data_IF_030335985335
#
_entry.id   IF_030335985335
#
_cell.length_a   1.000
_cell.length_b   1.000
_cell.length_c   1.000
_cell.angle_alpha   90.00
_cell.angle_beta   90.00
_cell.angle_gamma   90.00
#
_symmetry.space_group_name_H-M   'P 1'
#
loop_
_entity.id
_entity.type
_entity.pdbx_description
1 polymer ?
#
# COMPACT_ATOMS: atom_id res chain seq x y z
N UNK A 1 23.58 -33.34 -59.12
CA UNK A 1 22.72 -32.57 -59.85
C UNK A 1 21.67 -32.18 -58.46
N UNK A 2 22.54 -30.58 -57.71
CA UNK A 2 21.78 -30.35 -56.93
C UNK A 2 20.56 -29.36 -57.39
N UNK A 3 19.59 -29.45 -56.54
CA UNK A 3 18.41 -28.62 -56.88
C UNK A 3 18.09 -27.83 -55.29
N UNK A 4 18.68 -26.77 -55.39
CA UNK A 4 18.36 -25.57 -54.94
C UNK A 4 16.94 -25.09 -54.91
N UNK A 5 16.59 -25.21 -53.02
CA UNK A 5 15.26 -24.70 -53.14
C UNK A 5 14.96 -23.35 -52.52
N UNK A 6 15.01 -22.54 -53.40
CA UNK A 6 14.78 -20.53 -52.90
C UNK A 6 13.45 -20.71 -52.22
N UNK A 7 13.55 -20.30 -50.99
CA UNK A 7 12.31 -19.69 -50.18
C UNK A 7 12.18 -18.38 -50.48
N UNK A 8 10.91 -18.31 -50.83
CA UNK A 8 10.67 -17.00 -51.56
C UNK A 8 9.87 -16.32 -50.23
N UNK A 9 10.59 -15.22 -49.19
CA UNK A 9 10.03 -14.35 -48.32
C UNK A 9 9.30 -13.33 -49.36
N UNK A 10 7.66 -13.36 -48.78
CA UNK A 10 6.79 -12.75 -48.73
C UNK A 10 7.03 -11.36 -48.24
N UNK A 11 7.29 -10.58 -49.01
CA UNK A 11 7.67 -8.88 -48.37
C UNK A 11 6.12 -8.49 -48.16
N UNK A 12 5.80 -8.70 -47.06
CA UNK A 12 4.41 -7.72 -46.04
C UNK A 12 4.69 -6.73 -46.44
N UNK A 13 3.60 -6.09 -47.41
CA UNK A 13 3.46 -4.23 -47.70
C UNK A 13 3.47 -3.60 -46.42
N UNK A 14 3.33 -2.75 -45.91
CA UNK A 14 3.36 -2.22 -44.49
C UNK A 14 1.86 -1.06 -44.97
N UNK A 15 1.06 -1.91 -44.69
CA UNK A 15 -0.28 -1.12 -44.23
C UNK A 15 -0.41 0.74 -44.22
N UNK A 16 -0.45 1.26 -45.29
CA UNK A 16 -0.47 2.29 -45.61
C UNK A 16 -1.79 2.73 -44.03
N UNK A 17 -1.39 4.22 -43.43
CA UNK A 17 -2.17 4.74 -42.37
C UNK A 17 -3.16 5.27 -43.14
N UNK A 18 -4.48 4.66 -42.91
CA UNK A 18 -5.52 5.50 -43.35
C UNK A 18 -5.61 6.90 -41.98
N UNK A 19 -5.89 7.97 -42.70
CA UNK A 19 -6.61 9.11 -42.50
C UNK A 19 -7.50 8.30 -41.42
N UNK A 20 -6.91 8.66 -40.07
CA UNK A 20 -8.20 8.31 -39.17
C UNK A 20 -8.95 9.61 -39.43
N UNK A 21 -10.52 8.85 -39.20
CA UNK A 21 -11.79 9.99 -39.47
C UNK A 21 -12.00 10.39 -38.01
N UNK A 22 -12.52 11.58 -37.90
CA UNK A 22 -12.96 12.32 -36.72
C UNK A 22 -13.20 11.69 -35.44
N UNK A 23 -13.58 10.85 -35.58
CA UNK A 23 -14.14 9.63 -34.29
C UNK A 23 -13.33 8.44 -34.20
N UNK A 24 -12.48 8.12 -34.83
CA UNK A 24 -11.02 7.70 -34.80
C UNK A 24 -10.24 8.34 -33.97
N UNK A 25 -9.89 9.90 -34.00
CA UNK A 25 -9.04 10.59 -33.28
C UNK A 25 -9.70 11.02 -32.40
N UNK A 26 -10.82 10.54 -32.02
CA UNK A 26 -11.08 10.70 -30.12
C UNK A 26 -11.12 9.65 -29.53
N UNK A 27 -10.83 8.44 -30.46
CA UNK A 27 -10.42 7.18 -30.00
C UNK A 27 -8.82 7.03 -29.05
N UNK A 28 -7.92 7.73 -29.86
CA UNK A 28 -6.79 7.82 -30.16
C UNK A 28 -5.95 8.39 -28.68
N UNK A 29 -6.41 8.73 -27.62
CA UNK A 29 -5.84 9.55 -26.37
C UNK A 29 -6.59 8.70 -25.41
N UNK A 30 -7.07 7.64 -25.56
CA UNK A 30 -7.31 7.18 -24.06
C UNK A 30 -6.28 6.82 -22.78
N UNK A 31 -4.31 6.75 -23.06
CA UNK A 31 -3.57 6.62 -22.41
C UNK A 31 -3.55 8.32 -22.06
N UNK A 32 -3.88 9.20 -23.04
CA UNK A 32 -2.97 10.92 -22.54
C UNK A 32 -3.27 11.01 -20.77
N UNK A 33 -4.78 10.58 -20.39
CA UNK A 33 -4.38 11.02 -18.93
C UNK A 33 -3.89 10.83 -18.14
N UNK A 34 -3.13 9.67 -18.34
CA UNK A 34 -2.53 8.77 -17.33
C UNK A 34 -0.66 9.13 -17.84
N UNK A 35 -0.46 9.32 -19.13
CA UNK A 35 1.10 10.24 -19.62
C UNK A 35 0.95 11.51 -19.29
N UNK A 36 0.07 12.36 -19.12
CA UNK A 36 0.22 13.67 -18.16
C UNK A 36 0.68 13.48 -17.07
N UNK A 37 0.09 12.93 -16.65
CA UNK A 37 0.05 12.67 -14.66
C UNK A 37 1.51 12.26 -14.74
N UNK A 38 1.92 11.18 -15.60
CA UNK A 38 3.30 10.52 -15.45
C UNK A 38 4.22 11.46 -15.48
N UNK A 39 4.36 12.48 -16.61
CA UNK A 39 4.93 13.99 -16.63
C UNK A 39 5.18 14.53 -15.54
N UNK A 40 4.05 14.59 -15.00
CA UNK A 40 3.79 16.01 -14.12
C UNK A 40 4.38 14.92 -12.40
N UNK A 41 4.19 13.88 -12.38
CA UNK A 41 4.83 12.97 -11.42
C UNK A 41 6.45 12.77 -11.66
N UNK A 42 7.17 13.04 -12.38
CA UNK A 42 8.62 13.05 -13.18
C UNK A 42 8.97 14.22 -11.95
N UNK A 43 7.88 15.83 -12.81
CA UNK A 43 8.26 16.86 -11.79
C UNK A 43 8.63 17.11 -10.34
N UNK A 44 7.31 15.86 -10.03
CA UNK A 44 7.26 16.25 -8.55
C UNK A 44 8.71 15.69 -7.95
N UNK A 45 9.18 14.45 -8.27
CA UNK A 45 10.11 13.78 -8.28
C UNK A 45 11.63 14.65 -8.28
N UNK A 46 11.72 15.48 -9.28
CA UNK A 46 13.24 15.84 -9.82
C UNK A 46 13.08 17.32 -8.85
N UNK A 47 12.02 17.22 -8.57
CA UNK A 47 11.64 18.89 -7.39
C UNK A 47 11.37 18.85 -6.36
N UNK A 48 11.93 17.56 -5.59
CA UNK A 48 11.86 17.19 -4.41
C UNK A 48 12.86 17.76 -3.58
N UNK A 49 12.46 18.90 -2.39
CA UNK A 49 13.55 19.39 -1.54
C UNK A 49 14.39 18.57 -0.63
N UNK A 50 14.38 17.59 -0.55
CA UNK A 50 15.34 16.64 0.24
C UNK A 50 16.35 16.02 -0.64
N UNK A 51 15.98 16.29 -2.24
CA UNK A 51 17.02 15.26 -2.74
C UNK A 51 18.54 15.99 -2.94
N UNK A 52 19.02 15.01 -2.54
CA UNK A 52 20.71 15.45 -2.26
C UNK A 52 21.55 15.10 -3.66
N UNK A 53 21.43 13.42 -3.49
CA UNK A 53 22.24 12.53 -4.38
C UNK A 53 21.76 12.27 -5.25
N UNK A 54 22.63 11.51 -6.28
CA UNK A 54 22.11 11.10 -7.76
C UNK A 54 21.27 9.50 -6.74
N UNK A 55 22.19 9.09 -6.03
CA UNK A 55 21.05 7.79 -5.16
C UNK A 55 19.54 8.23 -4.49
N UNK A 56 19.47 9.56 -4.29
CA UNK A 56 17.85 9.73 -3.57
C UNK A 56 16.98 10.07 -4.74
N UNK A 57 17.74 10.64 -5.86
CA UNK A 57 16.96 10.70 -7.25
C UNK A 57 16.60 9.19 -8.19
N UNK A 58 17.20 8.30 -7.76
CA UNK A 58 17.11 6.95 -8.45
C UNK A 58 16.28 6.17 -7.74
N UNK A 59 16.11 6.80 -6.64
CA UNK A 59 15.15 6.03 -5.20
C UNK A 59 13.63 6.50 -5.68
N UNK A 60 13.75 7.65 -5.87
CA UNK A 60 12.47 8.39 -6.18
C UNK A 60 11.61 8.01 -7.69
N UNK A 61 12.73 7.76 -8.45
CA UNK A 61 12.26 7.06 -9.60
C UNK A 61 12.07 5.75 -9.75
N UNK A 62 12.49 4.88 -8.87
CA UNK A 62 12.07 3.38 -8.62
C UNK A 62 10.66 3.77 -7.42
N UNK A 63 10.69 4.69 -7.08
CA UNK A 63 9.47 4.91 -6.39
C UNK A 63 8.22 5.23 -7.04
N UNK A 64 8.94 5.84 -8.15
CA UNK A 64 7.48 6.51 -8.83
C UNK A 64 6.92 5.29 -10.23
N UNK A 65 8.12 4.46 -10.01
CA UNK A 65 7.36 3.19 -11.04
C UNK A 65 6.54 2.27 -10.50
N UNK A 66 6.93 2.23 -9.17
CA UNK A 66 6.29 1.35 -8.54
C UNK A 66 4.20 2.02 -7.98
N UNK A 67 4.91 3.19 -8.42
CA UNK A 67 3.24 3.86 -8.06
C UNK A 67 2.68 3.98 -9.11
N UNK A 68 3.32 4.25 -10.27
CA UNK A 68 2.17 3.75 -11.56
C UNK A 68 1.76 2.62 -11.72
N UNK A 69 2.60 1.23 -11.01
CA UNK A 69 1.99 0.38 -11.90
C UNK A 69 1.32 0.02 -10.49
N UNK A 70 1.20 0.56 -9.04
CA UNK A 70 0.12 0.49 -7.90
C UNK A 70 -1.17 0.99 -8.20
N UNK A 71 -1.21 2.22 -9.26
CA UNK A 71 -2.21 3.18 -9.41
C UNK A 71 -3.05 2.19 -11.11
N UNK A 72 -2.27 1.98 -11.74
CA UNK A 72 -2.54 1.42 -12.90
C UNK A 72 -3.20 0.10 -12.32
N UNK A 73 -2.94 -0.81 -11.58
CA UNK A 73 -3.86 -2.03 -11.25
C UNK A 73 -5.04 -1.94 -10.53
N UNK A 74 -4.86 -0.99 -9.19
CA UNK A 74 -5.74 -0.11 -8.53
C UNK A 74 -7.74 0.33 -9.58
N UNK A 75 -6.96 1.06 -10.52
CA UNK A 75 -7.94 1.35 -11.34
C UNK A 75 -8.94 0.45 -12.02
N UNK A 76 -7.78 -0.85 -12.78
CA UNK A 76 -8.73 -1.44 -13.34
C UNK A 76 -9.03 -2.42 -12.60
N UNK A 77 -8.98 -2.87 -10.66
CA UNK A 77 -9.43 -3.44 -10.13
C UNK A 77 -10.94 -2.86 -10.17
N UNK A 78 -11.07 -0.94 -9.81
CA UNK A 78 -12.05 -0.45 -9.09
C UNK A 78 -13.34 -0.75 -10.05
N UNK A 79 -14.08 -1.57 -8.97
CA UNK A 79 -15.85 -2.57 -8.96
C UNK A 79 -16.20 -2.20 -7.69
N UNK A 80 -17.41 -0.82 -7.25
CA UNK A 80 -18.20 -0.96 -6.61
C UNK A 80 -19.60 -2.09 -6.57
N UNK A 81 -19.71 -2.56 -8.14
CA UNK A 81 -20.83 -3.53 -8.02
C UNK A 81 -20.51 -5.06 -7.86
N UNK A 82 -18.68 -5.32 -8.65
CA UNK A 82 -18.42 -6.71 -8.56
C UNK A 82 -16.60 -6.16 -7.99
N UNK A 83 -17.00 -5.90 -6.48
CA UNK A 83 -15.91 -5.43 -5.95
C UNK A 83 -14.59 -7.12 -5.52
N UNK A 84 -13.43 -6.64 -5.66
CA UNK A 84 -12.55 -7.73 -5.27
C UNK A 84 -11.04 -7.18 -5.09
N UNK A 85 -10.59 -8.18 -4.07
CA UNK A 85 -9.91 -7.65 -3.47
C UNK A 85 -8.13 -7.28 -3.91
N UNK A 86 -7.83 -6.53 -3.75
CA UNK A 86 -6.08 -6.24 -4.24
C UNK A 86 -5.09 -5.70 -3.74
N UNK A 87 -3.78 -6.12 -3.93
CA UNK A 87 -2.41 -5.98 -3.03
C UNK A 87 -2.02 -4.84 -4.01
N UNK A 88 -1.95 -3.45 -3.21
CA UNK A 88 -1.32 -2.27 -4.08
C UNK A 88 -0.26 -1.61 -3.44
N UNK A 89 0.23 -2.01 -1.98
CA UNK A 89 1.06 -1.80 -1.40
C UNK A 89 1.88 -3.04 -1.19
N UNK A 90 3.27 -3.48 -1.60
CA UNK A 90 4.18 -4.26 -0.91
C UNK A 90 5.70 -3.91 -1.53
N UNK A 91 6.93 -4.81 -1.69
CA UNK A 91 8.11 -4.55 -2.15
C UNK A 91 8.33 -4.41 -3.21
N UNK A 92 7.49 -3.80 -3.87
CA UNK A 92 7.75 -3.14 -5.50
C UNK A 92 6.52 -1.78 -6.15
N UNK A 93 5.71 -1.72 -4.84
CA UNK A 93 5.09 -0.68 -5.13
C UNK A 93 4.92 0.11 -3.48
N UNK A 94 5.35 0.53 -2.84
CA UNK A 94 5.81 0.84 -1.84
C UNK A 94 5.16 2.02 -1.34
N UNK A 95 4.29 2.48 -0.38
CA UNK A 95 3.55 4.00 -0.26
C UNK A 95 3.27 4.38 1.55
N UNK A 96 3.49 5.43 1.94
CA UNK A 96 3.13 5.63 3.57
C UNK A 96 3.93 4.89 4.28
N UNK A 97 4.85 4.94 3.75
CA UNK A 97 5.85 3.95 5.10
C UNK A 97 5.50 2.74 5.50
N UNK A 98 5.10 1.95 4.46
CA UNK A 98 4.76 0.29 4.60
C UNK A 98 5.47 -0.10 5.43
N UNK A 99 4.11 -0.99 6.09
CA UNK A 99 5.02 -1.81 7.01
C UNK A 99 5.68 -3.02 6.68
N UNK A 100 7.04 -3.92 6.46
CA UNK A 100 7.48 -4.92 6.18
C UNK A 100 6.34 -6.20 6.23
N UNK A 101 6.36 -6.09 7.32
CA UNK A 101 5.74 -7.59 7.99
C UNK A 101 3.75 -7.60 7.58
N UNK A 102 3.80 -6.50 6.55
CA UNK A 102 2.00 -6.49 6.35
C UNK A 102 1.70 -6.18 4.81
N UNK A 103 0.93 -7.67 4.95
CA UNK A 103 0.11 -7.77 3.33
C UNK A 103 -1.12 -7.11 3.64
N UNK A 104 -1.10 -5.89 2.75
CA UNK A 104 -2.32 -5.12 1.89
C UNK A 104 -3.27 -5.26 1.67
N UNK A 105 -4.55 -5.78 2.16
CA UNK A 105 -5.61 -5.54 0.43
C UNK A 105 -6.56 -4.39 0.58
N UNK A 106 -7.36 -4.55 -0.85
CA UNK A 106 -8.13 -3.31 -0.32
C UNK A 106 -9.30 -3.41 -1.73
N UNK A 107 -10.21 -3.09 -1.35
CA UNK A 107 -11.46 -3.06 -2.30
C UNK A 107 -12.36 -1.78 -2.19
N UNK A 108 -12.57 -1.71 -3.18
CA UNK A 108 -13.80 -0.81 -3.70
C UNK A 108 -15.30 -0.87 -2.96
N UNK A 109 -15.68 0.36 -1.87
CA UNK A 109 -17.52 -0.15 -1.56
C UNK A 109 -17.45 1.12 -1.65
N UNK A 110 -19.20 1.38 -1.53
CA UNK A 110 -20.09 2.47 -1.57
C UNK A 110 -20.98 2.68 -0.11
N UNK A 111 -21.45 3.38 0.53
CA UNK A 111 -22.05 3.24 1.96
C UNK A 111 -23.77 2.98 1.65
N UNK A 112 -24.57 3.05 0.80
CA UNK A 112 -25.69 2.59 0.39
C UNK A 112 -25.62 0.98 0.10
N UNK A 113 -24.35 0.30 -0.43
CA UNK A 113 -24.97 -1.14 -0.26
C UNK A 113 -23.78 -2.09 0.28
N UNK A 114 -24.68 -3.42 0.58
CA UNK A 114 -24.24 -4.68 1.57
C UNK A 114 -23.35 -5.27 0.79
N UNK A 115 -22.18 -5.66 1.55
CA UNK A 115 -20.98 -6.24 1.05
C UNK A 115 -20.81 -8.04 1.95
N UNK A 116 -20.75 -8.79 1.08
CA UNK A 116 -19.97 -10.35 2.01
C UNK A 116 -18.81 -10.06 1.68
N UNK A 117 -17.93 -10.47 3.21
CA UNK A 117 -16.35 -10.79 2.98
C UNK A 117 -16.77 -12.36 4.05
N UNK A 118 -15.87 -12.94 3.11
CA UNK A 118 -15.64 -14.78 3.96
C UNK A 118 -14.45 -14.90 3.53
N UNK A 119 -14.11 -16.00 4.37
CA UNK A 119 -12.92 -16.58 3.91
C UNK A 119 -12.09 -17.54 4.91
N UNK A 120 -10.99 -18.17 4.84
CA UNK A 120 -10.40 -18.81 6.06
C UNK A 120 -9.30 -18.04 6.79
N UNK A 121 -9.44 -17.85 8.07
CA UNK A 121 -7.97 -17.22 8.67
C UNK A 121 -6.71 -17.88 8.91
N UNK A 122 -5.70 -17.21 8.49
CA UNK A 122 -4.68 -18.52 8.05
C UNK A 122 -4.09 -18.26 9.18
N UNK A 123 -2.21 -18.15 9.65
CA UNK A 123 -1.76 -18.34 10.60
C UNK A 123 -0.95 -16.90 11.08
N UNK A 124 -0.93 -15.74 10.75
CA UNK A 124 -0.67 -14.64 10.36
C UNK A 124 -0.93 -14.11 12.31
N UNK A 125 -0.13 -13.13 12.31
CA UNK A 125 -0.52 -12.91 14.00
C UNK A 125 -1.43 -12.32 14.41
N UNK A 126 -1.42 -11.34 13.14
CA UNK A 126 -2.93 -10.02 13.36
C UNK A 126 -3.67 -10.23 12.23
N UNK A 127 -5.33 -10.21 11.84
CA UNK A 127 -5.39 -9.49 11.08
C UNK A 127 -6.55 -8.26 11.38
N UNK A 128 -7.05 -7.32 10.42
CA UNK A 128 -7.68 -6.42 10.98
C UNK A 128 -8.50 -5.73 9.26
N UNK A 129 -9.50 -5.28 9.47
CA UNK A 129 -10.50 -4.40 9.10
C UNK A 129 -10.58 -3.25 9.30
N UNK A 130 -10.82 -2.31 7.96
CA UNK A 130 -10.77 -0.68 7.85
C UNK A 130 -11.98 -0.22 7.18
N UNK A 131 -12.85 0.46 7.26
CA UNK A 131 -13.56 0.68 6.38
C UNK A 131 -12.99 2.38 6.35
N UNK A 132 -12.85 2.79 4.97
CA UNK A 132 -11.99 4.33 4.78
C UNK A 132 -12.90 5.01 4.21
N UNK A 133 -12.86 6.36 4.47
CA UNK A 133 -14.01 7.47 3.78
C UNK A 133 -13.04 8.38 2.66
N UNK A 134 -13.71 8.88 2.00
CA UNK A 134 -13.16 9.44 0.85
C UNK A 134 -11.60 8.96 0.02
N UNK A 135 -11.05 10.09 -0.75
CA UNK A 135 -9.88 9.49 -1.45
C UNK A 135 -9.08 10.46 -1.18
N UNK A 136 -7.38 9.60 -1.35
CA UNK A 136 -6.28 10.35 -1.08
C UNK A 136 -6.61 11.98 -2.04
N UNK A 137 -6.00 12.60 -1.42
CA UNK A 137 -6.12 14.16 -1.91
C UNK A 137 -4.51 14.88 -1.97
N UNK A 138 -4.03 16.01 -2.48
CA UNK A 138 -3.08 16.46 -2.26
C UNK A 138 -2.68 16.72 -0.98
N UNK A 139 -3.42 17.18 0.32
CA UNK A 139 -3.49 17.81 1.25
C UNK A 139 -4.36 16.73 2.22
N UNK A 140 -4.85 15.29 2.12
CA UNK A 140 -5.26 15.17 2.98
C UNK A 140 -5.80 13.60 2.58
N UNK A 141 -5.01 12.56 3.65
CA UNK A 141 -5.25 11.05 3.70
C UNK A 141 -6.81 10.87 3.36
N UNK A 142 -7.24 9.59 3.25
CA UNK A 142 -8.77 8.92 3.73
C UNK A 142 -8.74 9.26 5.60
N UNK A 143 -10.18 9.31 5.54
CA UNK A 143 -10.54 9.47 6.80
C UNK A 143 -10.78 7.70 7.37
N UNK A 144 -10.62 7.39 8.81
CA UNK A 144 -10.94 5.92 9.07
C UNK A 144 -12.15 6.35 10.04
N UNK A 145 -13.60 5.16 9.64
CA UNK A 145 -14.80 5.63 9.83
C UNK A 145 -14.52 4.19 11.51
N UNK A 146 -14.44 2.96 10.95
CA UNK A 146 -14.14 1.75 11.73
C UNK A 146 -13.46 0.98 11.33
N UNK A 147 -12.32 0.32 12.68
CA UNK A 147 -11.49 -0.58 12.11
C UNK A 147 -11.63 -1.54 13.17
N UNK A 148 -11.08 -2.65 12.77
CA UNK A 148 -11.26 -4.05 14.26
C UNK A 148 -10.32 -5.40 13.99
N UNK A 149 -10.35 -6.10 14.58
CA UNK A 149 -9.30 -7.34 14.47
C UNK A 149 -10.16 -8.26 14.82
N UNK A 150 -9.88 -9.16 14.46
CA UNK A 150 -10.47 -11.18 14.15
C UNK A 150 -11.15 -11.46 15.41
N UNK A 151 -10.38 -10.87 16.55
CA UNK A 151 -11.07 -10.98 17.65
C UNK A 151 -12.17 -10.63 18.05
N UNK A 152 -12.52 -9.82 16.89
CA UNK A 152 -14.20 -9.16 17.11
C UNK A 152 -14.83 -9.67 16.18
N UNK A 153 -14.72 -10.76 15.67
CA UNK A 153 -15.56 -11.71 14.38
C UNK A 153 -15.61 -13.22 14.66
N UNK A 154 -16.86 -13.69 14.38
CA UNK A 154 -16.44 -15.45 14.39
C UNK A 154 -15.98 -15.84 13.44
N UNK A 155 -15.08 -16.61 13.88
CA UNK A 155 -14.42 -17.64 13.57
C UNK A 155 -14.45 -19.07 13.96
N UNK A 156 -14.76 -19.62 12.86
CA UNK A 156 -15.36 -21.42 13.47
C UNK A 156 -13.01 -22.01 13.32
N UNK A 157 -13.92 -23.36 14.30
CA UNK A 157 -12.69 -24.17 14.45
C UNK A 157 -11.90 -24.63 13.15
N UNK A 158 -12.48 -24.18 11.96
CA UNK A 158 -11.81 -24.85 10.66
C UNK A 158 -10.87 -23.27 10.38
N UNK A 159 -11.31 -22.17 11.13
CA UNK A 159 -10.87 -21.12 10.22
C UNK A 159 -11.61 -20.24 9.67
N UNK A 160 -12.88 -21.12 9.20
CA UNK A 160 -13.78 -19.76 7.97
C UNK A 160 -14.59 -19.18 9.05
N UNK A 161 -14.48 -17.76 8.45
CA UNK A 161 -15.02 -17.10 8.69
C UNK A 161 -16.36 -16.23 7.81
N UNK A 162 -17.19 -15.96 8.07
CA UNK A 162 -18.22 -14.52 6.83
C UNK A 162 -18.34 -13.44 7.37
N UNK A 163 -18.59 -12.17 7.42
CA UNK A 163 -18.84 -11.19 7.81
C UNK A 163 -19.36 -10.01 6.53
N UNK A 164 -20.25 -9.01 6.86
CA UNK A 164 -21.19 -8.29 6.54
C UNK A 164 -20.89 -6.80 6.90
N UNK A 165 -20.90 -6.09 6.00
CA UNK A 165 -20.52 -4.59 5.79
C UNK A 165 -21.91 -3.85 5.39
N UNK A 166 -23.01 -2.84 5.42
CA UNK A 166 -24.11 -2.60 5.00
C UNK A 166 -24.16 -0.67 6.03
N UNK A 167 -25.07 -0.68 5.32
CA UNK A 167 -25.94 1.17 5.87
C UNK A 167 -26.78 0.50 6.72
N UNK A 168 -26.80 -1.01 7.37
CA UNK A 168 -28.13 -1.28 8.32
C UNK A 168 -27.29 -0.90 9.29
N UNK A 169 -27.29 0.64 10.59
CA UNK A 169 -27.10 0.57 11.51
C UNK A 169 -27.76 -0.63 13.03
N UNK A 170 -28.63 -0.78 13.07
CA UNK A 170 -29.58 -1.32 13.48
C UNK A 170 -28.78 -2.69 13.85
N UNK A 171 -28.76 -3.81 12.26
CA UNK A 171 -27.76 -5.21 12.60
C UNK A 171 -26.48 -4.68 12.91
N UNK A 172 -25.75 -3.46 12.10
CA UNK A 172 -24.43 -3.75 13.43
C UNK A 172 -24.52 -3.36 14.59
N UNK A 173 -25.87 -3.32 15.42
CA UNK A 173 -26.01 -2.93 16.43
C UNK A 173 -25.92 -4.53 17.43
N UNK A 174 -26.81 -5.28 16.82
CA UNK A 174 -27.18 -6.82 17.27
C UNK A 174 -26.54 -7.82 16.78
N UNK A 175 -25.55 -7.94 15.45
CA UNK A 175 -24.93 -9.03 15.19
C UNK A 175 -23.74 -9.08 15.10
N UNK A 176 -22.48 -10.19 15.98
CA UNK A 176 -21.22 -10.28 16.10
C UNK A 176 -20.63 -9.84 14.27
N UNK A 177 -21.48 -10.04 13.27
CA UNK A 177 -20.94 -10.21 11.97
C UNK A 177 -21.46 -9.72 11.11
N UNK A 178 -21.99 -8.56 11.35
CA UNK A 178 -21.92 -7.46 10.97
C UNK A 178 -21.49 -5.89 11.33
N UNK A 179 -21.29 -5.08 10.13
CA UNK A 179 -20.40 -3.95 10.29
C UNK A 179 -21.07 -2.83 9.36
N UNK A 180 -21.19 -1.79 10.41
CA UNK A 180 -22.12 -1.12 9.46
C UNK A 180 -21.07 0.24 8.64
N UNK A 181 -21.71 0.60 7.70
CA UNK A 181 -21.43 1.59 6.87
C UNK A 181 -21.70 2.75 7.25
N UNK A 182 -20.53 4.18 7.33
CA UNK A 182 -20.73 5.43 7.41
C UNK A 182 -21.12 5.88 6.53
N UNK A 183 -21.83 7.15 6.27
CA UNK A 183 -21.52 7.83 5.30
C UNK A 183 -20.13 8.32 4.36
N UNK A 184 -20.04 8.08 3.20
CA UNK A 184 -19.10 8.31 2.89
C UNK A 184 -18.06 6.93 2.19
N UNK A 185 -18.45 6.13 3.25
CA UNK A 185 -17.53 4.81 3.02
C UNK A 185 -16.88 4.51 1.55
N UNK A 186 -15.71 4.25 1.51
CA UNK A 186 -15.30 4.47 -0.65
C UNK A 186 -14.31 3.06 -0.51
N UNK A 187 -13.39 2.67 0.59
CA UNK A 187 -12.83 1.61 0.60
C UNK A 187 -12.95 0.66 1.85
N UNK A 188 -12.59 -0.60 1.55
CA UNK A 188 -12.79 -1.78 2.38
C UNK A 188 -10.78 -2.17 2.77
N UNK A 189 -10.31 -1.19 3.42
CA UNK A 189 -9.00 -2.19 3.93
C UNK A 189 -9.14 -2.84 4.62
N UNK A 190 -8.35 -4.41 4.07
CA UNK A 190 -7.85 -5.27 5.08
C UNK A 190 -6.18 -5.59 5.19
N UNK A 191 -5.52 -5.85 6.45
CA UNK A 191 -4.31 -6.09 6.60
C UNK A 191 -4.45 -7.81 7.01
N UNK A 192 -3.08 -8.16 7.33
CA UNK A 192 -2.78 -9.45 7.67
C UNK A 192 -0.74 -9.08 8.17
N UNK A 193 -1.08 -9.57 9.47
CA UNK A 193 0.28 -8.48 9.74
C UNK A 193 1.23 -10.26 10.33
N UNK A 194 2.35 -10.25 10.03
CA UNK A 194 3.21 -11.56 10.05
C UNK A 194 4.01 -11.15 11.13
N UNK A 195 4.46 -11.86 12.18
CA UNK A 195 5.41 -11.73 12.84
C UNK A 195 6.54 -12.99 12.74
N UNK A 196 6.39 -13.85 11.76
CA UNK A 196 7.14 -14.68 11.08
C UNK A 196 6.95 -14.57 9.95
N UNK A 197 7.73 -14.72 8.92
CA UNK A 197 7.07 -14.61 7.08
C UNK A 197 7.19 -16.05 6.81
N UNK A 198 7.11 -17.03 6.99
CA UNK A 198 6.58 -18.43 7.30
C UNK A 198 5.13 -18.80 7.83
N UNK A 199 4.53 -17.95 8.01
CA UNK A 199 3.07 -17.64 8.47
C UNK A 199 2.00 -18.01 7.00
N UNK A 200 1.04 -18.94 7.39
CA UNK A 200 0.33 -18.75 6.25
C UNK A 200 -0.74 -17.46 6.01
N UNK A 201 -1.11 -16.66 4.82
CA UNK A 201 -1.55 -15.60 5.38
C UNK A 201 -2.97 -16.63 4.89
N UNK A 202 -3.84 -15.77 5.22
CA UNK A 202 -5.72 -16.30 5.28
C UNK A 202 -6.38 -16.04 3.75
N UNK A 203 -7.37 -16.90 3.23
CA UNK A 203 -7.74 -16.80 1.96
C UNK A 203 -8.83 -15.47 2.53
N UNK A 204 -9.53 -14.96 1.66
CA UNK A 204 -10.69 -13.69 1.77
C UNK A 204 -10.84 -13.26 0.32
N UNK A 205 -12.21 -13.27 0.18
CA UNK A 205 -12.88 -12.69 -0.56
C UNK A 205 -13.67 -11.39 -0.03
N UNK A 206 -14.60 -10.82 -1.28
CA UNK A 206 -15.71 -10.09 -1.37
C UNK A 206 -16.57 -10.18 -2.20
N UNK A 207 -17.96 -9.77 -1.85
CA UNK A 207 -18.88 -9.67 -3.28
C UNK A 207 -19.79 -8.53 -2.47
N UNK A 208 -20.18 -7.71 -3.24
CA UNK A 208 -21.74 -6.90 -2.80
C UNK A 208 -22.94 -8.16 -3.15
N UNK A 209 -23.60 -8.04 -2.21
CA UNK A 209 -24.83 -8.92 -2.14
C UNK A 209 -25.94 -9.03 -3.54
N UNK A 210 -26.03 -7.83 -3.46
CA UNK A 210 -26.99 -7.31 -3.98
C UNK A 210 -26.43 -8.01 -5.53
N UNK A 211 -25.63 -7.86 -6.22
CA UNK A 211 -25.09 -8.18 -7.46
C UNK A 211 -24.54 -9.76 -7.28
N UNK A 212 -24.58 -10.61 -6.99
CA UNK A 212 -24.73 -11.76 -7.00
C UNK A 212 -25.15 -12.54 -7.72
N UNK A 213 -24.18 -13.09 -8.73
CA UNK A 213 -24.89 -14.12 -9.95
C UNK A 213 -24.82 -13.15 -11.41
N UNK A 214 -24.98 -12.20 -11.47
CA UNK A 214 -24.59 -10.93 -11.98
C UNK A 214 -23.47 -10.64 -12.76
N UNK A 215 -23.60 -10.61 -13.88
CA UNK A 215 -22.21 -10.06 -15.33
C UNK A 215 -21.73 -8.54 -14.58
N UNK A 216 -20.16 -8.70 -14.49
CA UNK A 216 -19.91 -7.40 -14.50
C UNK A 216 -20.15 -6.66 -15.70
N UNK A 217 -20.09 -5.22 -15.49
CA UNK A 217 -20.72 -4.81 -17.35
C UNK A 217 -19.51 -4.65 -17.80
N UNK A 218 -19.84 -4.98 -19.63
CA UNK A 218 -18.67 -4.57 -20.57
C UNK A 218 -17.94 -3.81 -20.65
N UNK A 219 -16.75 -4.62 -20.98
CA UNK A 219 -15.48 -3.47 -21.11
C UNK A 219 -15.39 -3.15 -22.89
N UNK A 220 -15.87 -1.46 -22.39
CA UNK A 220 -15.84 -0.83 -23.83
C UNK A 220 -14.86 0.69 -23.74
N UNK A 221 -14.53 1.07 -24.85
CA UNK A 221 -13.63 2.22 -25.11
C UNK A 221 -13.21 3.06 -23.92
N UNK A 222 -14.89 3.46 -23.19
CA UNK A 222 -14.66 5.05 -22.37
C UNK A 222 -14.38 4.32 -21.44
N UNK A 223 -15.04 3.44 -20.77
CA UNK A 223 -14.90 2.50 -19.50
C UNK A 223 -13.30 2.45 -19.55
N UNK A 224 -12.46 2.09 -20.46
CA UNK A 224 -11.19 1.80 -20.29
C UNK A 224 -9.95 3.07 -20.28
N UNK A 225 -10.75 4.15 -21.16
CA UNK A 225 -10.50 5.72 -20.59
C UNK A 225 -10.62 6.20 -19.21
N UNK A 226 -11.71 6.33 -18.75
CA UNK A 226 -11.86 6.12 -17.58
C UNK A 226 -11.01 5.52 -16.49
N UNK A 227 -10.56 4.50 -16.58
CA UNK A 227 -9.48 4.12 -15.84
C UNK A 227 -8.08 4.51 -15.83
N UNK A 228 -7.74 4.42 -16.76
CA UNK A 228 -6.28 6.09 -17.36
C UNK A 228 -6.42 6.89 -16.69
N UNK A 229 -7.81 7.60 -16.66
CA UNK A 229 -7.47 8.57 -16.04
C UNK A 229 -7.93 8.58 -14.63
N UNK A 230 -8.47 7.62 -14.19
CA UNK A 230 -8.31 7.40 -12.92
C UNK A 230 -7.31 7.21 -11.82
N UNK A 231 -6.38 6.02 -12.86
CA UNK A 231 -4.73 5.99 -12.04
C UNK A 231 -3.96 7.36 -12.27
N UNK A 232 -4.32 8.61 -13.75
CA UNK A 232 -3.52 9.83 -13.36
C UNK A 232 -3.67 10.19 -11.71
N UNK A 233 -4.97 10.21 -11.82
CA UNK A 233 -6.08 11.31 -10.56
C UNK A 233 -4.76 10.36 -9.40
N UNK A 234 -4.77 9.16 -9.01
CA UNK A 234 -4.57 8.37 -8.36
C UNK A 234 -2.72 8.65 -7.58
N UNK A 235 -2.08 8.52 -9.21
CA UNK A 235 -0.59 8.93 -8.94
C UNK A 235 -0.40 10.03 -8.35
N UNK A 236 -1.08 11.28 -9.20
CA UNK A 236 -0.65 12.41 -8.43
C UNK A 236 -1.20 12.97 -6.72
N UNK A 237 -2.37 12.04 -6.65
CA UNK A 237 -2.71 12.22 -5.50
C UNK A 237 -1.93 11.77 -4.25
N UNK A 238 -1.27 10.30 -4.56
CA UNK A 238 -0.33 9.52 -4.13
C UNK A 238 0.82 10.61 -3.53
N UNK A 239 1.73 11.14 -4.86
CA UNK A 239 2.61 11.44 -4.45
C UNK A 239 2.55 12.86 -3.96
N UNK A 240 1.83 13.61 -3.69
CA UNK A 240 1.84 15.15 -3.54
C UNK A 240 1.24 14.24 -1.48
N UNK A 241 0.61 13.39 -1.28
CA UNK A 241 -0.09 13.63 -0.01
C UNK A 241 1.41 12.99 0.46
N UNK A 242 1.67 12.14 0.13
CA UNK A 242 2.80 11.21 0.69
C UNK A 242 4.60 11.92 1.18
N UNK A 243 4.61 12.88 -0.20
CA UNK A 243 5.75 13.64 -0.16
C UNK A 243 5.59 14.94 0.87
N UNK A 244 4.40 15.22 1.38
CA UNK A 244 3.83 16.28 2.18
C UNK A 244 3.65 15.53 3.81
N UNK A 245 3.43 14.56 4.04
CA UNK A 245 3.28 13.56 4.73
C UNK A 245 3.92 13.81 5.99
N UNK A 246 5.49 13.49 5.38
CA UNK A 246 6.32 14.10 6.63
C UNK A 246 5.83 15.47 7.70
N UNK A 247 6.54 16.36 6.34
CA UNK A 247 6.20 17.57 6.94
C UNK A 247 4.56 18.11 7.97
N UNK A 248 3.32 17.27 7.96
CA UNK A 248 2.48 17.49 8.62
C UNK A 248 2.69 16.55 10.04
N UNK A 249 3.42 15.69 10.13
CA UNK A 249 3.37 14.87 10.79
C UNK A 249 4.29 14.56 11.77
N UNK A 250 5.84 14.25 11.55
CA UNK A 250 7.20 14.21 12.12
C UNK A 250 8.44 15.19 11.99
N UNK A 251 8.51 15.66 11.14
CA UNK A 251 9.88 16.53 10.61
C UNK A 251 9.63 17.78 11.38
N UNK A 252 8.65 18.45 12.53
CA UNK A 252 8.88 19.29 13.34
C UNK A 252 9.84 18.94 14.59
N UNK A 253 9.56 17.17 14.97
CA UNK A 253 9.92 16.91 16.20
C UNK A 253 12.04 17.08 15.68
N UNK A 254 12.61 16.92 17.00
CA UNK A 254 14.05 17.23 16.97
C UNK A 254 14.67 16.17 16.22
N UNK A 255 15.77 15.96 15.30
CA UNK A 255 16.21 14.67 14.50
C UNK A 255 16.77 13.99 15.54
N UNK A 256 16.50 12.85 14.95
CA UNK A 256 17.09 11.45 15.96
C UNK A 256 16.35 11.60 17.18
N UNK A 257 14.73 11.30 17.46
CA UNK A 257 14.34 11.76 18.27
C UNK A 257 12.40 11.27 17.87
N UNK A 258 11.61 10.93 18.53
CA UNK A 258 10.72 10.31 18.57
C UNK A 258 9.36 10.87 18.92
N UNK A 259 8.18 11.18 18.09
CA UNK A 259 6.88 11.50 18.49
C UNK A 259 6.39 10.40 19.58
N UNK A 260 5.94 11.01 20.89
CA UNK A 260 4.85 10.08 21.60
C UNK A 260 4.39 9.24 20.71
N UNK A 261 3.94 7.53 21.57
CA UNK A 261 3.03 6.99 20.54
C UNK A 261 1.75 7.92 20.37
N UNK A 262 1.31 7.69 19.25
CA UNK A 262 -0.12 8.24 18.13
C UNK A 262 -0.70 7.68 17.48
N UNK A 263 -2.25 7.82 17.26
CA UNK A 263 -2.66 7.33 15.60
C UNK A 263 -2.31 8.03 14.44
N UNK A 264 -2.18 7.16 13.72
CA UNK A 264 -1.12 8.08 12.56
C UNK A 264 -2.23 7.95 11.78
N UNK A 265 -2.69 9.12 10.90
CA UNK A 265 -3.37 9.54 10.10
C UNK A 265 -3.67 8.56 9.08
N UNK A 266 -4.82 8.35 8.15
CA UNK A 266 -4.45 7.14 7.38
C UNK A 266 -4.17 5.52 7.70
N UNK A 267 -3.45 5.48 8.61
CA UNK A 267 -3.11 4.46 9.22
C UNK A 267 -4.36 3.64 9.55
N UNK A 268 -3.98 2.47 10.09
CA UNK A 268 -5.19 1.60 10.84
C UNK A 268 -5.57 2.35 12.22
N UNK A 269 -6.73 2.62 12.70
CA UNK A 269 -7.57 3.21 13.97
C UNK A 269 -7.21 2.20 14.94
N UNK A 270 -6.38 1.41 15.34
CA UNK A 270 -6.43 0.17 16.62
C UNK A 270 -4.87 0.36 16.54
N UNK A 271 -4.15 0.75 15.90
CA UNK A 271 -2.73 0.92 15.66
C UNK A 271 -1.74 2.26 16.63
N UNK A 272 -0.97 2.24 17.45
CA UNK A 272 -0.24 3.32 17.38
C UNK A 272 1.19 3.35 17.30
N UNK A 273 1.32 4.71 17.13
CA UNK A 273 3.03 4.35 16.28
C UNK A 273 3.35 5.33 16.67
N UNK A 274 4.85 5.63 17.05
CA UNK A 274 5.65 6.15 17.20
C UNK A 274 6.58 6.97 16.04
N UNK A 275 6.58 7.47 15.24
CA UNK A 275 7.85 7.83 14.61
C UNK A 275 8.46 9.38 14.33
N UNK A 276 9.97 9.21 13.94
CA UNK A 276 10.71 10.89 13.82
C UNK A 276 11.23 10.42 12.55
N UNK A 277 12.52 11.56 12.67
CA UNK A 277 13.70 11.42 11.23
C UNK A 277 14.83 11.39 11.84
N UNK A 278 15.79 10.42 11.38
CA UNK A 278 17.13 10.54 11.40
C UNK A 278 17.85 11.28 10.58
N UNK A 279 19.14 11.50 11.20
CA UNK A 279 20.33 11.94 10.30
C UNK A 279 21.67 11.38 11.18
N UNK A 280 22.62 10.50 10.41
CA UNK A 280 23.64 9.69 10.73
C UNK A 280 24.57 9.61 10.64
N UNK A 281 26.18 10.36 10.67
CA UNK A 281 26.96 10.24 9.31
C UNK A 281 27.92 8.86 9.59
N UNK A 282 28.70 8.46 8.64
CA UNK A 282 29.02 7.38 7.97
C UNK A 282 29.79 6.31 9.23
N UNK A 283 30.41 6.74 10.40
CA UNK A 283 30.64 6.30 11.75
C UNK A 283 29.36 6.72 12.68
N UNK A 284 28.40 6.98 13.16
CA UNK A 284 27.59 7.11 13.56
C UNK A 284 26.64 6.19 14.13
N UNK A 285 25.78 5.91 15.30
CA UNK A 285 25.25 4.57 15.14
C UNK A 285 23.82 5.15 15.67
N UNK A 286 22.91 4.91 16.08
CA UNK A 286 21.34 5.41 17.24
C UNK A 286 20.82 4.39 17.70
N UNK A 287 21.13 4.36 18.98
CA UNK A 287 20.45 3.53 19.90
C UNK A 287 19.28 3.85 20.32
N UNK A 288 18.13 2.63 19.82
CA UNK A 288 16.89 3.05 20.13
C UNK A 288 16.58 1.70 21.20
N UNK A 289 15.75 2.38 22.60
CA UNK A 289 15.33 1.32 23.50
C UNK A 289 14.21 1.58 24.15
N UNK A 290 13.34 0.33 23.65
CA UNK A 290 11.91 0.60 23.54
C UNK A 290 11.45 -0.69 25.01
N UNK A 291 10.62 -1.02 25.64
CA UNK A 291 10.11 -1.69 26.39
C UNK A 291 9.53 -3.24 25.15
N UNK A 292 9.66 -4.85 26.01
CA UNK A 292 9.07 -5.06 24.45
C UNK A 292 7.12 -5.23 25.31
N UNK A 293 6.41 -4.89 23.95
CA UNK A 293 4.93 -4.93 24.39
C UNK A 293 4.38 -6.15 24.55
N UNK A 294 3.16 -5.75 25.43
CA UNK A 294 2.57 -6.92 25.50
C UNK A 294 1.49 -7.55 24.14
N UNK A 295 1.41 -6.25 23.04
CA UNK A 295 0.66 -5.85 22.21
C UNK A 295 0.81 -7.40 21.06
N UNK A 296 0.13 -7.91 20.42
CA UNK A 296 0.24 -8.83 19.62
C UNK A 296 1.50 -8.81 18.39
N UNK A 297 1.53 -7.99 17.99
CA UNK A 297 2.82 -6.90 17.13
C UNK A 297 3.41 -6.10 17.78
N UNK A 298 4.67 -5.91 17.74
CA UNK A 298 5.15 -4.94 17.83
C UNK A 298 6.70 -4.99 16.83
N UNK A 299 6.53 -3.76 15.87
CA UNK A 299 7.60 -3.59 14.95
C UNK A 299 8.18 -2.42 14.97
N UNK A 300 10.09 -2.75 14.17
CA UNK A 300 10.66 -0.85 13.97
C UNK A 300 10.86 -1.53 12.90
N UNK A 301 10.81 -0.03 11.78
CA UNK A 301 11.69 0.18 10.23
C UNK A 301 12.22 1.31 10.07
N UNK A 302 12.93 1.12 9.05
CA UNK A 302 13.14 2.20 8.56
C UNK A 302 13.02 2.60 7.30
N UNK A 303 12.82 3.86 7.08
CA UNK A 303 12.22 4.69 5.80
C UNK A 303 13.18 5.96 5.27
N UNK A 304 13.23 5.52 4.19
CA UNK A 304 13.66 7.22 3.22
C UNK A 304 13.14 8.44 3.65
N UNK A 305 13.19 9.37 3.24
CA UNK A 305 12.78 10.89 2.95
C UNK A 305 11.45 10.33 1.88
N UNK A 306 11.30 9.80 0.88
CA UNK A 306 10.12 9.01 -0.05
C UNK A 306 9.10 8.82 0.61
N UNK A 307 9.20 8.69 2.03
CA UNK A 307 8.03 8.05 2.84
C UNK A 307 8.13 6.63 2.60
N UNK A 308 8.68 5.95 2.22
CA UNK A 308 9.01 4.16 2.42
C UNK A 308 9.55 3.94 2.62
N UNK A 309 9.12 1.98 2.97
CA UNK A 309 10.19 1.39 3.55
C UNK A 309 11.53 1.15 2.91
N UNK A 310 12.44 1.06 3.70
CA UNK A 310 14.05 0.46 2.96
C UNK A 310 13.73 -0.76 2.06
N UNK A 311 14.93 -0.84 1.40
CA UNK A 311 14.58 -2.37 1.25
C UNK A 311 14.71 -3.57 2.31
N UNK A 312 13.53 -3.81 2.42
CA UNK A 312 13.78 -4.68 3.70
C UNK A 312 14.04 -6.57 3.09
N UNK A 313 13.70 -6.74 2.05
CA UNK A 313 13.88 -7.94 0.99
C UNK A 313 15.33 -8.57 1.08
N UNK A 314 16.21 -7.68 1.02
CA UNK A 314 17.46 -7.69 0.74
C UNK A 314 18.48 -7.51 2.49
N UNK A 315 17.81 -6.50 3.15
CA UNK A 315 18.46 -6.17 3.64
C UNK A 315 17.70 -5.87 5.61
N UNK A 316 18.65 -5.88 6.38
CA UNK A 316 17.93 -5.88 8.00
C UNK A 316 17.40 -4.19 7.77
N UNK A 317 16.37 -3.93 7.85
CA UNK A 317 16.23 -2.42 7.80
C UNK A 317 14.79 -2.34 8.39
N UNK A 318 14.14 -3.43 8.90
CA UNK A 318 13.08 -3.88 9.78
C UNK A 318 13.48 -4.66 11.12
N UNK A 319 13.03 -4.97 11.90
CA UNK A 319 12.54 -6.04 13.27
C UNK A 319 11.78 -5.71 14.00
N UNK A 320 10.52 -7.19 13.91
CA UNK A 320 9.41 -7.13 14.88
C UNK A 320 10.23 -8.12 16.28
N UNK A 321 9.34 -8.07 17.20
CA UNK A 321 9.66 -8.54 18.85
C UNK A 321 9.56 -9.90 18.90
N UNK A 322 9.29 -10.37 17.91
CA UNK A 322 9.12 -12.06 17.40
C UNK A 322 10.66 -12.43 17.31
N UNK A 323 11.50 -11.58 16.50
CA UNK A 323 12.61 -11.32 15.92
C UNK A 323 13.82 -10.58 16.79
N UNK A 324 13.42 -10.20 17.55
CA UNK A 324 14.13 -8.92 18.63
C UNK A 324 14.91 -9.93 19.20
N UNK A 325 16.25 -9.88 20.14
CA UNK A 325 16.61 -10.15 21.30
C UNK A 325 15.86 -9.13 22.49
N UNK A 326 15.53 -9.48 23.50
CA UNK A 326 15.06 -9.13 24.70
C UNK A 326 16.14 -9.12 25.51
N UNK A 327 16.31 -8.28 26.12
CA UNK A 327 17.38 -7.72 27.14
C UNK A 327 16.81 -8.67 28.46
N UNK A 328 17.89 -8.71 29.57
CA UNK A 328 17.12 -9.53 30.73
C UNK A 328 16.49 -8.23 31.63
N UNK A 329 16.06 -7.09 31.00
CA UNK A 329 15.51 -6.18 31.97
C UNK A 329 14.28 -5.90 31.49
N UNK A 330 13.87 -6.46 30.24
CA UNK A 330 12.58 -6.45 29.31
C UNK A 330 12.36 -5.69 28.25
N UNK A 331 13.71 -5.15 28.04
CA UNK A 331 14.03 -4.02 27.21
C UNK A 331 14.46 -4.42 25.75
N UNK A 332 14.36 -3.86 24.73
CA UNK A 332 14.32 -4.06 23.04
C UNK A 332 15.46 -3.07 22.84
N UNK A 333 16.99 -3.17 22.32
CA UNK A 333 18.06 -2.40 22.22
C UNK A 333 17.79 -2.06 20.60
N UNK A 334 17.71 -1.82 20.34
CA UNK A 334 18.30 -1.72 18.46
C UNK A 334 19.13 -0.69 18.01
N UNK A 335 20.35 -1.27 17.58
CA UNK A 335 21.32 -0.27 17.05
C UNK A 335 21.11 -0.11 15.42
N UNK A 336 20.90 1.47 15.26
CA UNK A 336 20.60 2.25 13.67
C UNK A 336 22.16 2.31 13.28
N UNK A 337 22.59 1.54 12.49
CA UNK A 337 24.17 2.07 11.98
C UNK A 337 23.94 1.80 10.41
N UNK A 338 25.10 2.09 9.77
CA UNK A 338 25.61 1.81 8.18
C UNK A 338 26.36 0.85 8.02
N UNK A 339 27.13 0.53 9.13
CA UNK A 339 27.62 -1.01 9.06
C UNK A 339 27.12 -1.95 10.24
N UNK A 340 27.13 -3.44 10.04
CA UNK A 340 27.24 -4.23 11.40
C UNK A 340 28.00 -4.08 12.42
N UNK A 341 28.08 -3.26 13.77
CA UNK A 341 28.67 -3.70 14.81
C UNK A 341 28.66 -4.60 15.62
N UNK A 342 28.29 -5.67 14.87
CA UNK A 342 28.50 -7.06 15.66
C UNK A 342 27.30 -7.36 17.04
N UNK A 343 25.99 -7.00 16.91
CA UNK A 343 25.06 -6.44 17.81
C UNK A 343 23.74 -7.68 17.27
N UNK A 344 23.38 -7.79 17.76
CA UNK A 344 21.75 -8.91 17.66
C UNK A 344 20.84 -8.18 16.99
N UNK A 345 21.05 -7.08 17.09
CA UNK A 345 19.35 -6.14 16.80
C UNK A 345 19.58 -4.81 16.19
N UNK A 346 20.95 -5.19 14.85
CA UNK A 346 21.46 -4.34 14.14
C UNK A 346 20.02 -4.42 13.32
N UNK A 347 20.40 -2.48 12.70
CA UNK A 347 18.99 -2.28 11.61
C UNK A 347 20.36 -1.37 10.65
N UNK A 348 19.91 -1.96 9.21
CA UNK A 348 21.44 -1.34 8.69
C UNK A 348 20.10 0.08 7.87
N UNK A 349 20.90 1.07 7.55
CA UNK A 349 20.61 2.18 6.83
C UNK A 349 20.38 2.35 5.27
N UNK A 350 21.09 0.90 4.73
CA UNK A 350 21.11 0.77 3.84
C UNK A 350 22.03 1.92 2.49
N UNK A 351 22.56 2.38 3.35
CA UNK A 351 23.74 3.87 3.08
C UNK A 351 23.04 5.35 3.03
N UNK A 352 21.89 5.25 3.65
CA UNK A 352 21.19 6.35 3.95
C UNK A 352 21.63 7.15 5.15
N UNK A 353 22.27 8.17 5.32
CA UNK A 353 22.31 9.24 6.25
C UNK A 353 20.87 10.40 6.33
N UNK A 354 20.05 10.21 6.10
CA UNK A 354 18.98 10.77 6.31
C UNK A 354 17.64 9.84 5.95
N UNK A 355 16.76 9.78 6.80
CA UNK A 355 15.54 8.86 7.01
C UNK A 355 13.75 9.30 7.34
#
# INVERSE_FOLDING_TARGET
MSGDAETAVTATTPRTASVATAEQERIVDVTGPLTDAISRAQALVAGADFVRTDADLAEGFDYLAGSIAATVQLARARSRTHPGFVTSTGPSTKMGLDNPDTLYLHADIEPTATYRVWGRRGSTTDLSFQVLRGDYTPSKVPGGDDAFDDRRIPIGDDGRFEIMFGPDQAAASERADYFGLGDGASMLAVREVYSDWSQRRGEIAIERVDTVGTAPPDLDLERVRRRYATAGKMLLARLNTWFNFPTWFYLDEPVNTFTPPRLTPGGLSTQYSSVGHFRLSPDEAMIITVPKSAAPYQGFQLGSMWYISLDYVNHQTSLNSSQAQVDADGMIRMVVAHRNPGVANWIETTGHETG
#
